data_IF_386324175087
#
_entry.id   IF_386324175087
#
_cell.length_a   1.000
_cell.length_b   1.000
_cell.length_c   1.000
_cell.angle_alpha   90.00
_cell.angle_beta   90.00
_cell.angle_gamma   90.00
#
_symmetry.space_group_name_H-M   'P 1'
#
loop_
_entity.id
_entity.type
_entity.pdbx_description
1 polymer ?
#
# COMPACT_ATOMS: atom_id res chain seq x y z
N UNK A 1 22.43 -21.45 -47.98
CA UNK A 1 21.42 -20.82 -48.06
C UNK A 1 21.80 -19.73 -49.18
N UNK A 2 21.26 -18.99 -50.58
CA UNK A 2 22.14 -17.85 -51.62
C UNK A 2 20.48 -17.08 -51.43
N UNK A 3 21.37 -15.85 -51.44
CA UNK A 3 20.32 -14.89 -51.39
C UNK A 3 20.04 -14.14 -52.09
N UNK A 4 19.13 -14.33 -53.38
CA UNK A 4 19.03 -13.29 -54.41
C UNK A 4 18.39 -12.18 -54.21
N UNK A 5 19.39 -11.10 -54.81
CA UNK A 5 19.82 -10.10 -54.99
C UNK A 5 18.57 -9.48 -56.29
N UNK A 6 17.18 -9.09 -55.94
CA UNK A 6 16.89 -8.91 -57.09
C UNK A 6 17.00 -7.50 -57.45
N UNK A 7 17.72 -6.97 -58.38
CA UNK A 7 18.19 -6.26 -58.94
C UNK A 7 16.88 -5.28 -59.37
N UNK A 8 15.79 -4.39 -58.78
CA UNK A 8 15.11 -3.59 -59.85
C UNK A 8 15.48 -2.51 -61.01
N UNK A 9 15.72 -3.11 -61.67
CA UNK A 9 16.26 -2.12 -62.57
C UNK A 9 15.23 -1.08 -62.96
N UNK A 10 15.45 0.53 -62.47
CA UNK A 10 14.54 1.56 -62.82
C UNK A 10 15.03 2.01 -64.02
N UNK A 11 13.73 1.63 -64.88
CA UNK A 11 13.60 2.21 -66.02
C UNK A 11 13.02 3.72 -66.07
N UNK A 12 14.16 4.53 -66.11
CA UNK A 12 14.08 5.71 -66.51
C UNK A 12 14.09 5.97 -68.30
N UNK A 13 12.82 6.23 -68.16
CA UNK A 13 12.68 6.81 -70.14
C UNK A 13 12.80 8.18 -69.90
N UNK A 14 14.20 8.63 -70.85
CA UNK A 14 14.47 10.28 -71.24
C UNK A 14 13.49 10.28 -72.33
N UNK A 15 12.00 10.87 -71.40
CA UNK A 15 10.81 11.48 -72.28
C UNK A 15 11.34 12.99 -72.69
N UNK A 16 11.58 13.08 -73.90
CA UNK A 16 11.89 14.86 -74.46
C UNK A 16 10.96 15.48 -74.33
N UNK A 17 9.48 15.49 -74.16
CA UNK A 17 8.64 16.29 -73.96
C UNK A 17 8.70 17.02 -72.60
N UNK A 18 9.12 18.20 -72.71
CA UNK A 18 9.04 19.49 -71.74
C UNK A 18 7.58 19.53 -71.16
N UNK A 19 7.70 19.43 -69.77
CA UNK A 19 5.78 19.45 -68.54
C UNK A 19 5.25 20.58 -69.40
N UNK A 20 4.44 20.65 -69.60
CA UNK A 20 3.06 21.86 -69.70
C UNK A 20 3.16 22.20 -68.29
N UNK A 21 2.96 23.82 -68.43
CA UNK A 21 2.58 24.50 -67.00
C UNK A 21 0.85 23.79 -66.62
N UNK A 22 -0.05 23.11 -67.64
CA UNK A 22 -1.43 22.78 -66.81
C UNK A 22 -0.87 21.16 -66.22
N UNK A 23 0.13 20.53 -66.07
CA UNK A 23 0.12 19.23 -65.91
C UNK A 23 1.33 19.81 -64.37
N UNK A 24 2.00 20.79 -64.51
CA UNK A 24 2.45 21.26 -62.98
C UNK A 24 1.65 21.46 -62.43
N UNK A 25 0.33 22.47 -62.70
CA UNK A 25 -0.58 22.62 -61.38
C UNK A 25 -1.73 21.93 -61.18
N UNK A 26 -1.91 20.82 -62.29
CA UNK A 26 -2.66 19.37 -61.67
C UNK A 26 -1.67 18.59 -60.83
N UNK A 27 -0.86 18.44 -60.96
CA UNK A 27 0.03 17.41 -59.94
C UNK A 27 0.31 18.04 -58.18
N UNK A 28 0.28 19.71 -58.66
CA UNK A 28 0.46 20.23 -57.41
C UNK A 28 -0.58 20.44 -56.91
N UNK A 29 -2.56 20.47 -57.39
CA UNK A 29 -3.07 19.74 -57.05
C UNK A 29 -3.61 18.78 -56.26
N UNK A 30 -2.97 17.52 -57.17
CA UNK A 30 -3.03 16.42 -56.33
C UNK A 30 -1.97 16.15 -55.46
N UNK A 31 -1.17 16.38 -55.25
CA UNK A 31 -0.13 16.66 -54.25
C UNK A 31 -0.77 17.03 -53.24
N UNK A 32 -1.07 18.51 -53.30
CA UNK A 32 -2.23 19.01 -52.10
C UNK A 32 -2.74 18.11 -51.54
N UNK A 33 -4.03 17.41 -52.48
CA UNK A 33 -4.77 16.93 -51.59
C UNK A 33 -4.47 15.55 -51.15
N UNK A 34 -3.26 14.73 -51.58
CA UNK A 34 -2.79 13.72 -50.90
C UNK A 34 -1.87 13.72 -49.39
N UNK A 35 -1.29 14.82 -49.70
CA UNK A 35 -0.72 15.71 -48.36
C UNK A 35 -1.59 16.46 -47.20
N UNK A 36 -2.81 16.76 -47.66
CA UNK A 36 -3.84 16.79 -46.59
C UNK A 36 -4.51 15.82 -45.67
N UNK A 37 -4.57 14.64 -46.62
CA UNK A 37 -5.28 13.60 -46.66
C UNK A 37 -3.78 13.03 -45.31
N UNK A 38 -2.80 12.36 -45.89
CA UNK A 38 -2.08 12.10 -44.94
C UNK A 38 -1.68 12.77 -43.43
N UNK A 39 -1.93 13.65 -43.40
CA UNK A 39 -2.13 14.96 -42.64
C UNK A 39 -2.71 14.69 -41.18
N UNK A 40 -4.23 14.70 -41.98
CA UNK A 40 -5.22 14.55 -41.20
C UNK A 40 -4.92 12.92 -40.76
N UNK A 41 -4.96 11.83 -41.37
CA UNK A 41 -4.85 10.82 -40.64
C UNK A 41 -3.70 10.30 -39.69
N UNK A 42 -2.28 10.62 -39.77
CA UNK A 42 -1.69 10.98 -39.04
C UNK A 42 -2.06 11.90 -37.31
N UNK A 43 -2.44 13.29 -37.45
CA UNK A 43 -3.10 13.76 -36.74
C UNK A 43 -4.12 13.09 -35.86
N UNK A 44 -4.95 12.12 -36.19
CA UNK A 44 -5.87 11.00 -36.09
C UNK A 44 -4.95 10.31 -35.37
N UNK A 45 -4.27 9.64 -35.76
CA UNK A 45 -3.57 8.27 -34.98
C UNK A 45 -2.84 8.54 -34.14
N UNK A 46 -1.88 9.89 -34.11
CA UNK A 46 -1.05 10.48 -32.70
C UNK A 46 -2.53 10.49 -31.70
N UNK A 47 -4.04 10.80 -32.13
CA UNK A 47 -4.75 11.48 -31.10
C UNK A 47 -5.48 10.24 -30.62
N UNK A 48 -5.21 9.72 -31.45
CA UNK A 48 -5.70 7.62 -30.99
C UNK A 48 -4.28 7.24 -29.77
N UNK A 49 -3.18 7.28 -29.82
CA UNK A 49 -2.31 6.67 -29.54
C UNK A 49 -2.10 7.51 -28.21
N UNK A 50 -2.29 9.00 -28.36
CA UNK A 50 -2.13 9.87 -26.91
C UNK A 50 -3.13 9.26 -25.83
N UNK A 51 -4.45 8.78 -26.06
CA UNK A 51 -5.77 9.02 -25.79
C UNK A 51 -5.52 7.16 -25.04
N UNK A 52 -4.73 6.56 -25.84
CA UNK A 52 -4.82 4.85 -25.36
C UNK A 52 -3.25 4.74 -24.01
N UNK A 53 -2.35 5.88 -24.36
CA UNK A 53 -1.65 5.55 -23.19
C UNK A 53 -1.98 6.77 -22.28
N UNK A 54 -2.62 7.63 -22.12
CA UNK A 54 -3.34 8.21 -20.88
C UNK A 54 -4.10 7.39 -20.00
N UNK A 55 -5.05 5.88 -20.96
CA UNK A 55 -5.59 5.44 -20.73
C UNK A 55 -4.77 4.12 -19.73
N UNK A 56 -4.33 3.61 -20.68
CA UNK A 56 -3.08 2.34 -19.88
C UNK A 56 -2.57 2.99 -18.53
N UNK A 57 -1.64 4.48 -18.36
CA UNK A 57 -1.55 5.03 -17.47
C UNK A 57 -2.49 4.90 -16.15
N UNK A 58 -3.41 5.49 -16.48
CA UNK A 58 -4.43 5.56 -15.47
C UNK A 58 -5.01 3.84 -15.11
N UNK A 59 -5.46 3.67 -15.61
CA UNK A 59 -5.20 1.52 -15.47
C UNK A 59 -4.44 0.71 -14.51
N UNK A 60 -3.33 1.36 -14.91
CA UNK A 60 -2.16 0.84 -14.47
C UNK A 60 -1.97 1.31 -13.13
N UNK A 61 -1.67 2.32 -12.85
CA UNK A 61 -1.92 3.59 -11.40
C UNK A 61 -2.90 2.72 -10.71
N UNK A 62 -4.41 2.94 -10.93
CA UNK A 62 -5.29 2.41 -10.20
C UNK A 62 -5.25 1.27 -10.02
N UNK A 63 -4.65 0.13 -10.46
CA UNK A 63 -4.47 -1.19 -10.47
C UNK A 63 -3.64 -1.32 -9.26
N UNK A 64 -2.60 -0.81 -9.69
CA UNK A 64 -1.17 -0.76 -8.67
C UNK A 64 -1.48 -0.79 -7.52
N UNK A 65 -2.56 0.54 -7.05
CA UNK A 65 -2.78 1.11 -6.12
C UNK A 65 -3.68 0.12 -5.43
N UNK A 66 -4.58 -0.79 -5.99
CA UNK A 66 -5.78 -1.67 -5.34
C UNK A 66 -4.73 -2.67 -4.91
N UNK A 67 -3.75 -3.39 -6.08
CA UNK A 67 -3.07 -4.72 -5.65
C UNK A 67 -2.32 -4.68 -4.10
N UNK A 68 -1.80 -3.32 -4.24
CA UNK A 68 -0.95 -2.98 -3.02
C UNK A 68 -1.93 -3.08 -1.38
N UNK A 69 -2.89 -2.52 -1.50
CA UNK A 69 -3.48 -1.70 -0.44
C UNK A 69 -4.03 -3.27 -0.11
N UNK A 70 -5.06 -3.76 -1.01
CA UNK A 70 -5.88 -5.34 -1.10
C UNK A 70 -4.88 -6.60 -0.53
N UNK A 71 -3.62 -6.36 -1.07
CA UNK A 71 -2.55 -7.01 -0.51
C UNK A 71 -2.47 -6.92 1.18
N UNK A 72 -2.42 -5.61 1.88
CA UNK A 72 -2.22 -5.43 3.17
C UNK A 72 -4.06 -6.10 3.87
N UNK A 73 -4.81 -5.69 3.20
CA UNK A 73 -5.61 -5.87 3.48
C UNK A 73 -6.55 -7.50 3.75
N UNK A 74 -5.81 -8.28 3.03
CA UNK A 74 -5.87 -9.79 3.04
C UNK A 74 -4.97 -10.29 4.19
N UNK A 75 -3.83 -9.38 4.64
CA UNK A 75 -3.16 -10.00 5.92
C UNK A 75 -3.18 -9.30 6.61
N UNK A 76 -4.93 -7.94 6.92
CA UNK A 76 -4.83 -7.89 8.39
C UNK A 76 -5.40 -8.58 9.34
N UNK A 77 -5.06 -8.71 10.13
CA UNK A 77 -5.01 -9.22 11.36
C UNK A 77 -4.92 -10.71 11.30
N UNK A 78 -3.63 -11.22 10.46
CA UNK A 78 -3.06 -12.16 10.25
C UNK A 78 -2.02 -12.19 11.92
N UNK A 79 -2.33 -13.41 12.65
CA UNK A 79 -1.39 -13.59 13.61
C UNK A 79 -1.55 -12.28 14.47
N UNK A 80 -3.13 -12.18 14.78
CA UNK A 80 -3.40 -11.04 15.57
C UNK A 80 -4.33 -11.99 16.93
N UNK A 81 -3.90 -12.36 18.00
CA UNK A 81 -4.98 -13.22 18.73
C UNK A 81 -6.19 -12.32 19.43
N UNK A 82 -5.50 -10.81 20.13
CA UNK A 82 -6.83 -10.43 20.83
C UNK A 82 -8.02 -9.37 19.61
N UNK A 83 -8.97 -9.79 20.38
CA UNK A 83 -10.36 -9.52 19.55
C UNK A 83 -10.46 -7.80 19.74
N UNK A 84 -9.98 -7.21 20.39
CA UNK A 84 -10.28 -6.05 21.04
C UNK A 84 -9.04 -5.52 20.12
N UNK A 85 -8.04 -5.83 19.71
CA UNK A 85 -6.80 -5.23 18.44
C UNK A 85 -7.32 -4.04 17.90
N UNK A 86 -7.00 -3.27 17.67
CA UNK A 86 -7.57 -2.06 16.26
C UNK A 86 -6.39 -2.07 14.99
N UNK A 87 -7.17 -3.76 14.62
CA UNK A 87 -6.52 -3.98 12.97
C UNK A 87 -6.52 -3.08 12.26
N UNK A 88 -8.02 -2.50 12.13
CA UNK A 88 -8.43 -1.83 10.70
C UNK A 88 -9.14 -0.61 11.18
N UNK A 89 -8.71 0.65 10.86
CA UNK A 89 -8.85 2.17 11.43
C UNK A 89 -9.08 2.52 10.18
N UNK A 90 -10.24 3.69 10.05
CA UNK A 90 -10.93 4.57 8.62
C UNK A 90 -11.20 5.29 9.44
N UNK A 91 -10.21 6.16 8.74
CA UNK A 91 -10.96 7.93 9.64
C UNK A 91 -11.25 8.72 7.94
N UNK A 92 -12.64 9.45 8.31
CA UNK A 92 -12.60 10.55 7.39
C UNK A 92 -12.99 9.48 5.86
N UNK A 93 -12.89 8.38 5.75
CA UNK A 93 -13.56 7.62 4.80
C UNK A 93 -12.45 7.71 3.60
N UNK A 94 -11.27 8.47 3.97
CA UNK A 94 -9.99 8.42 2.93
C UNK A 94 -8.74 8.24 3.32
N UNK A 95 -8.75 7.66 4.80
CA UNK A 95 -7.48 7.12 5.71
C UNK A 95 -7.91 5.69 5.86
N UNK A 96 -6.92 5.30 5.92
CA UNK A 96 -7.43 3.77 6.39
C UNK A 96 -5.66 3.58 6.71
N UNK A 97 -5.85 2.71 8.03
CA UNK A 97 -4.88 2.47 8.95
C UNK A 97 -4.75 0.87 9.05
N UNK A 98 -3.89 -0.12 8.37
CA UNK A 98 -3.47 -1.28 8.82
C UNK A 98 -2.92 -1.47 9.67
N UNK A 99 -3.12 -2.16 10.31
CA UNK A 99 -1.64 -3.20 11.24
C UNK A 99 -1.31 -4.33 10.79
N UNK A 100 -0.49 -4.83 10.58
CA UNK A 100 0.03 -6.20 10.48
C UNK A 100 1.62 -6.83 11.59
N UNK A 101 1.36 -7.96 12.09
CA UNK A 101 2.09 -8.62 13.28
C UNK A 101 2.95 -9.07 11.73
N UNK A 102 4.51 -8.93 12.51
CA UNK A 102 5.23 -9.39 11.39
C UNK A 102 5.85 -10.70 12.34
N UNK A 103 5.82 -10.63 13.19
CA UNK A 103 6.54 -12.08 14.31
C UNK A 103 5.61 -12.67 14.76
N UNK A 104 5.79 -14.40 14.71
CA UNK A 104 5.69 -15.00 15.70
C UNK A 104 6.67 -15.33 16.99
N UNK A 105 6.57 -16.33 17.60
CA UNK A 105 5.53 -15.97 18.47
C UNK A 105 4.89 -15.00 18.77
N UNK A 106 3.86 -14.55 19.42
CA UNK A 106 3.05 -13.27 20.45
C UNK A 106 3.59 -13.53 22.28
N UNK A 107 4.65 -12.82 22.16
CA UNK A 107 4.60 -12.55 23.73
C UNK A 107 3.85 -11.67 24.75
N UNK A 108 3.92 -12.08 26.09
CA UNK A 108 2.74 -11.86 27.05
C UNK A 108 4.11 -11.22 27.91
N UNK A 109 3.46 -9.82 29.26
CA UNK A 109 3.99 -9.71 30.27
C UNK A 109 4.09 -10.51 31.13
N UNK A 110 4.73 -10.94 31.77
CA UNK A 110 4.24 -11.10 33.11
C UNK A 110 4.31 -10.82 34.51
N UNK A 111 4.68 -9.22 34.33
CA UNK A 111 4.69 -8.02 35.45
C UNK A 111 3.99 -6.84 34.73
N UNK A 112 3.41 -6.29 35.71
CA UNK A 112 2.49 -5.19 35.29
C UNK A 112 3.76 -3.94 35.02
N UNK A 113 3.54 -3.56 33.96
CA UNK A 113 4.39 -1.86 33.49
C UNK A 113 3.51 -1.02 33.81
N UNK A 114 4.17 -0.09 34.61
CA UNK A 114 3.46 0.98 35.46
C UNK A 114 4.04 2.45 34.39
N UNK A 115 2.93 2.90 34.13
CA UNK A 115 2.74 4.62 33.63
C UNK A 115 3.98 5.24 34.25
N UNK A 116 4.48 5.99 33.81
CA UNK A 116 5.52 7.30 34.63
C UNK A 116 6.55 6.41 34.40
N UNK A 117 6.96 4.96 34.54
CA UNK A 117 8.53 4.41 34.20
C UNK A 117 9.17 4.83 33.16
N UNK A 118 10.22 5.38 34.15
CA UNK A 118 11.58 5.43 32.50
C UNK A 118 12.71 4.09 32.56
N UNK A 119 12.54 3.56 34.02
CA UNK A 119 13.49 2.47 34.24
C UNK A 119 13.09 1.31 34.32
N UNK A 120 11.73 1.20 33.23
CA UNK A 120 11.66 0.00 33.33
C UNK A 120 11.62 -0.51 31.83
N UNK A 121 12.73 -0.28 31.21
CA UNK A 121 12.91 -0.76 29.89
C UNK A 121 13.14 -2.29 29.61
N UNK A 122 13.13 -3.11 30.87
CA UNK A 122 13.03 -4.22 30.82
C UNK A 122 11.70 -5.21 31.21
N UNK A 123 11.26 -5.17 30.28
CA UNK A 123 9.77 -6.10 29.99
C UNK A 123 9.80 -7.68 30.47
N UNK A 124 9.73 -8.01 31.62
CA UNK A 124 9.63 -9.79 31.53
C UNK A 124 7.87 -10.07 30.59
N UNK A 125 8.55 -11.27 29.70
CA UNK A 125 7.74 -11.16 28.83
C UNK A 125 7.40 -12.88 28.61
N UNK A 126 7.99 -13.83 29.53
CA UNK A 126 7.13 -15.68 29.75
C UNK A 126 7.51 -15.98 30.87
N UNK A 127 6.02 -16.29 31.36
CA UNK A 127 5.63 -16.88 32.86
C UNK A 127 6.05 -18.05 32.84
N UNK A 128 6.00 -18.57 32.09
CA UNK A 128 6.50 -20.06 31.77
C UNK A 128 7.52 -20.38 30.80
N UNK A 129 8.85 -20.36 31.58
CA UNK A 129 9.98 -20.99 31.42
C UNK A 129 10.40 -21.50 29.84
N UNK A 130 9.82 -20.96 28.44
CA UNK A 130 10.38 -21.04 27.48
C UNK A 130 11.17 -20.29 26.56
N UNK A 131 12.58 -20.59 26.59
CA UNK A 131 13.23 -19.54 26.08
C UNK A 131 12.96 -19.28 24.68
N UNK A 132 12.32 -20.50 23.88
CA UNK A 132 12.02 -19.86 22.73
C UNK A 132 11.30 -19.22 21.63
N UNK A 133 10.43 -18.21 22.54
CA UNK A 133 9.87 -17.47 22.35
C UNK A 133 10.82 -16.07 22.20
N UNK A 134 11.28 -15.97 23.31
CA UNK A 134 12.44 -14.81 23.35
C UNK A 134 13.41 -14.64 21.95
N UNK A 135 13.73 -16.10 21.87
CA UNK A 135 14.82 -16.28 20.50
C UNK A 135 14.25 -16.41 19.23
N UNK A 136 13.56 -16.64 19.18
CA UNK A 136 12.36 -16.18 18.07
C UNK A 136 12.04 -14.57 17.58
N UNK A 137 11.83 -14.02 18.72
CA UNK A 137 11.93 -12.48 18.43
C UNK A 137 13.44 -12.02 18.18
N UNK A 138 14.49 -12.44 19.05
CA UNK A 138 16.02 -12.22 18.88
C UNK A 138 16.51 -12.52 17.40
N UNK A 139 15.68 -13.81 16.87
CA UNK A 139 16.05 -14.17 15.16
C UNK A 139 15.30 -13.23 14.56
N UNK A 140 14.32 -12.97 15.23
CA UNK A 140 13.80 -11.76 13.91
C UNK A 140 14.23 -10.63 14.03
N UNK A 141 14.42 -10.15 14.73
CA UNK A 141 15.37 -8.42 15.32
C UNK A 141 16.88 -8.45 14.15
N UNK A 142 17.43 -9.77 14.75
CA UNK A 142 18.89 -10.10 14.57
C UNK A 142 19.28 -10.26 12.70
N UNK A 143 17.97 -10.70 12.19
CA UNK A 143 17.70 -11.06 10.69
C UNK A 143 17.70 -9.45 9.67
N UNK A 144 17.16 -8.03 10.43
CA UNK A 144 17.35 -6.71 9.61
C UNK A 144 18.22 -6.25 9.29
N UNK A 145 18.75 -6.59 9.90
CA UNK A 145 20.77 -5.75 9.30
C UNK A 145 21.44 -6.40 8.01
N UNK A 146 21.07 -8.02 7.44
CA UNK A 146 21.03 -8.99 6.66
C UNK A 146 22.32 -9.84 6.95
N UNK A 147 22.94 -9.63 8.19
CA UNK A 147 24.50 -10.37 8.90
C UNK A 147 23.88 -11.61 9.33
N UNK A 148 24.65 -12.32 9.99
CA UNK A 148 24.45 -13.16 11.01
C UNK A 148 24.54 -12.95 12.20
N UNK A 149 23.61 -13.28 12.58
CA UNK A 149 23.31 -13.35 14.60
C UNK A 149 23.25 -11.70 15.29
N UNK A 150 23.34 -11.32 16.13
CA UNK A 150 22.88 -10.08 16.69
C UNK A 150 24.42 -9.13 17.03
N UNK A 151 24.40 -7.97 16.35
CA UNK A 151 25.00 -6.67 16.32
C UNK A 151 25.07 -5.57 17.20
N UNK A 152 23.63 -5.96 17.82
CA UNK A 152 23.26 -4.65 18.49
C UNK A 152 23.38 -2.92 18.39
N UNK A 153 23.00 -2.93 16.71
CA UNK A 153 23.28 -1.64 16.18
C UNK A 153 22.21 -1.26 15.84
N UNK A 154 21.71 -0.04 15.73
CA UNK A 154 20.48 0.45 15.22
C UNK A 154 19.69 -0.23 14.00
N UNK A 155 20.00 -0.51 13.42
CA UNK A 155 19.07 -1.78 11.95
C UNK A 155 18.64 -2.64 12.53
N UNK A 156 19.06 -2.97 14.16
CA UNK A 156 18.34 -4.50 14.86
C UNK A 156 17.05 -3.89 15.56
N UNK A 157 17.11 -2.75 15.50
CA UNK A 157 15.82 -1.95 16.48
C UNK A 157 14.45 -2.14 16.01
N UNK A 158 13.84 -2.53 16.08
CA UNK A 158 12.37 -3.27 15.74
C UNK A 158 11.27 -2.09 16.39
N UNK A 159 10.42 -1.34 16.22
CA UNK A 159 9.25 -0.99 16.34
C UNK A 159 8.13 -2.42 16.86
N UNK A 160 7.57 -2.32 18.56
CA UNK A 160 7.23 -3.32 18.90
C UNK A 160 6.13 -2.43 19.44
N UNK A 161 4.92 -3.11 19.67
CA UNK A 161 3.55 -2.43 20.58
C UNK A 161 3.46 -3.59 21.73
N UNK A 162 2.86 -2.96 22.91
CA UNK A 162 2.11 -3.59 24.04
C UNK A 162 0.40 -3.14 23.86
N UNK A 163 -0.25 -4.25 24.50
CA UNK A 163 -1.62 -4.06 24.14
C UNK A 163 -2.36 -4.30 25.39
N UNK A 164 -3.03 -3.37 26.27
CA UNK A 164 -3.49 -3.59 27.48
C UNK A 164 -4.56 -4.70 27.23
N UNK A 165 -5.07 -4.95 26.12
CA UNK A 165 -6.30 -6.13 25.99
C UNK A 165 -7.30 -5.51 26.15
N UNK A 166 -8.04 -4.18 26.22
CA UNK A 166 -8.97 -3.43 26.20
C UNK A 166 -8.76 -2.47 24.90
N UNK A 167 -7.75 -2.74 23.95
CA UNK A 167 -7.99 -1.71 22.72
C UNK A 167 -7.11 -0.25 22.94
N UNK A 168 -6.33 -0.51 23.97
CA UNK A 168 -5.72 0.94 24.25
C UNK A 168 -3.76 0.13 23.93
N UNK A 169 -2.71 1.03 23.43
CA UNK A 169 -1.79 0.59 23.87
C UNK A 169 -0.51 1.58 23.37
N UNK A 170 1.01 1.21 22.88
CA UNK A 170 1.78 2.05 23.14
C UNK A 170 2.87 1.71 22.60
N UNK A 171 3.60 2.54 21.30
CA UNK A 171 4.61 1.79 21.08
C UNK A 171 6.00 2.22 20.91
N UNK A 172 6.93 1.30 21.47
CA UNK A 172 7.77 1.60 21.44
C UNK A 172 9.21 0.97 20.82
N UNK A 173 10.55 1.17 20.91
CA UNK A 173 11.88 0.76 20.35
C UNK A 173 11.95 0.10 21.00
N UNK A 174 11.75 -1.76 20.59
CA UNK A 174 12.42 -3.15 21.02
C UNK A 174 14.05 -2.80 20.41
N UNK A 175 14.55 -3.44 21.67
CA UNK A 175 16.38 -2.80 21.28
C UNK A 175 17.71 -4.46 21.54
N UNK A 176 16.96 -5.25 22.25
CA UNK A 176 17.19 -6.19 22.53
C UNK A 176 16.68 -6.72 23.94
N UNK A 177 16.92 -8.06 24.28
CA UNK A 177 16.80 -9.15 24.90
C UNK A 177 17.48 -9.50 26.29
N UNK A 178 17.16 -9.96 26.91
CA UNK A 178 17.34 -10.79 28.57
C UNK A 178 17.48 -11.95 28.40
N UNK A 179 17.89 -13.36 27.38
CA UNK A 179 17.43 -14.52 27.50
C UNK A 179 17.78 -15.34 28.83
N UNK A 180 18.74 -14.48 29.91
CA UNK A 180 18.46 -15.22 31.06
C UNK A 180 17.11 -14.96 31.88
N UNK A 181 17.10 -13.74 31.82
CA UNK A 181 15.31 -12.95 32.39
C UNK A 181 14.73 -13.46 31.55
N UNK A 182 14.09 -14.00 30.27
CA UNK A 182 13.49 -14.15 29.62
C UNK A 182 12.69 -12.73 29.13
N UNK A 183 13.03 -11.70 28.86
CA UNK A 183 12.79 -10.20 29.45
C UNK A 183 12.98 -9.98 27.96
N UNK A 184 12.38 -8.71 27.09
CA UNK A 184 12.59 -7.66 25.87
C UNK A 184 13.23 -6.40 26.63
N UNK A 185 13.82 -5.93 25.79
CA UNK A 185 14.60 -4.63 26.02
C UNK A 185 13.86 -3.73 25.55
N UNK A 186 12.82 -2.50 25.77
CA UNK A 186 12.83 -0.97 25.59
C UNK A 186 14.24 -0.36 25.28
N UNK A 187 14.02 0.49 23.99
CA UNK A 187 15.11 1.59 24.38
C UNK A 187 14.91 2.81 25.05
N UNK A 188 16.17 3.21 25.63
CA UNK A 188 16.12 3.73 27.11
C UNK A 188 16.08 5.13 26.10
N UNK A 189 15.05 5.91 25.26
CA UNK A 189 14.38 7.08 24.93
C UNK A 189 14.57 8.36 25.96
N UNK A 190 14.54 7.98 27.83
CA UNK A 190 13.64 8.73 28.25
C UNK A 190 12.44 9.18 28.49
N UNK A 191 11.38 8.37 27.20
CA UNK A 191 10.16 8.61 27.63
C UNK A 191 9.33 7.87 28.44
N UNK A 192 8.32 8.02 29.13
CA UNK A 192 7.96 7.30 30.77
C UNK A 192 6.79 6.18 29.45
N UNK A 193 6.20 5.59 29.96
CA UNK A 193 5.16 4.57 29.20
C UNK A 193 3.97 5.42 29.81
N UNK A 194 3.15 5.75 28.96
CA UNK A 194 1.95 6.56 28.99
C UNK A 194 1.10 5.91 29.55
N UNK A 195 0.87 4.58 29.88
CA UNK A 195 -0.08 3.82 30.39
C UNK A 195 0.36 2.61 31.34
N UNK A 196 -0.83 1.87 31.82
CA UNK A 196 -0.26 0.86 33.07
C UNK A 196 -0.66 -0.38 31.64
N UNK A 197 0.36 -1.36 32.24
CA UNK A 197 -0.18 -2.55 31.51
C UNK A 197 0.01 -3.85 32.67
N UNK A 198 -1.13 -4.56 32.39
CA UNK A 198 -1.55 -5.83 33.88
C UNK A 198 -0.41 -6.48 33.24
N UNK A 199 0.11 -7.48 34.50
CA UNK A 199 0.63 -8.79 34.13
C UNK A 199 -0.63 -9.30 32.62
N UNK A 200 -0.13 -10.16 31.57
CA UNK A 200 -0.67 -11.12 30.45
C UNK A 200 -1.04 -9.65 29.55
N UNK A 201 -0.98 -8.91 29.14
CA UNK A 201 -1.02 -7.51 28.18
C UNK A 201 0.16 -8.12 27.29
N UNK A 202 -0.46 -8.04 25.87
CA UNK A 202 0.11 -8.86 25.01
C UNK A 202 1.14 -7.60 24.45
N UNK A 203 2.79 -7.91 23.72
CA UNK A 203 3.77 -7.44 23.33
C UNK A 203 3.51 -7.93 21.39
N UNK A 204 3.57 -7.41 20.52
CA UNK A 204 3.85 -7.27 18.87
C UNK A 204 4.51 -6.72 18.53
N UNK A 205 5.33 -7.80 17.19
CA UNK A 205 6.34 -6.26 16.57
C UNK A 205 4.84 -6.42 15.16
N UNK A 206 4.84 -5.54 15.00
CA UNK A 206 3.92 -4.19 14.56
C UNK A 206 4.23 -3.30 13.18
N UNK A 207 4.01 -3.50 12.26
CA UNK A 207 3.79 -2.85 11.10
C UNK A 207 2.63 -2.42 10.96
N UNK A 208 2.80 -0.55 10.91
CA UNK A 208 1.83 0.45 10.88
C UNK A 208 1.60 0.93 9.29
N UNK A 209 0.37 0.35 8.76
CA UNK A 209 0.26 1.17 7.08
C UNK A 209 -0.87 1.92 7.11
N UNK A 210 -0.44 3.28 7.45
CA UNK A 210 -1.28 4.54 6.50
C UNK A 210 -1.81 4.36 5.10
N UNK A 211 -2.71 4.61 4.48
CA UNK A 211 -2.90 4.84 3.22
C UNK A 211 -3.78 6.23 3.57
N UNK A 212 -3.48 7.34 2.97
CA UNK A 212 -3.85 8.89 2.30
C UNK A 212 -3.37 9.15 1.64
N UNK A 213 -4.43 9.97 0.66
CA UNK A 213 -4.64 10.92 -0.22
C UNK A 213 -3.90 12.31 0.01
N UNK A 214 -2.51 12.63 -0.52
CA UNK A 214 -2.83 13.69 -0.43
C UNK A 214 -1.70 14.51 -1.68
N UNK A 215 -2.60 16.14 -1.94
CA UNK A 215 -2.38 16.54 -3.27
C UNK A 215 -2.28 15.84 -4.21
N UNK A 216 -3.38 15.08 -4.16
CA UNK A 216 -3.36 14.23 -5.59
C UNK A 216 -2.69 12.53 -5.48
N UNK A 217 -1.89 12.50 -4.48
CA UNK A 217 -0.94 11.69 -4.47
C UNK A 217 -1.47 10.44 -3.45
N UNK A 218 -1.28 9.41 -3.91
CA UNK A 218 -1.80 7.90 -1.91
C UNK A 218 -0.70 8.27 -2.28
N UNK A 219 -0.41 8.42 -0.60
CA UNK A 219 0.90 7.92 -0.22
C UNK A 219 0.75 6.95 1.29
N UNK A 220 1.34 5.76 1.57
CA UNK A 220 1.87 4.67 1.96
C UNK A 220 2.64 5.43 2.96
N UNK A 221 2.24 5.58 4.51
CA UNK A 221 3.19 6.37 5.42
C UNK A 221 3.41 5.06 6.13
N UNK A 222 4.42 4.05 6.50
CA UNK A 222 5.32 2.97 7.36
C UNK A 222 5.26 3.28 8.54
N UNK A 223 5.00 3.04 9.89
CA UNK A 223 4.91 3.56 10.90
C UNK A 223 5.50 4.61 11.45
N UNK A 224 4.60 5.82 11.13
CA UNK A 224 4.60 7.17 10.95
C UNK A 224 5.57 7.66 10.08
N UNK A 225 6.61 7.31 9.67
CA UNK A 225 7.35 7.74 9.86
C UNK A 225 8.18 8.10 8.44
N UNK A 226 8.05 6.58 7.64
CA UNK A 226 8.69 6.30 6.54
C UNK A 226 7.36 6.60 5.27
N UNK A 227 7.45 7.80 4.45
CA UNK A 227 6.28 7.89 3.57
C UNK A 227 6.91 7.60 2.22
N UNK A 228 6.19 6.89 1.66
CA UNK A 228 6.49 6.46 -0.06
C UNK A 228 5.18 7.05 -0.98
N UNK A 229 5.82 7.34 -1.78
CA UNK A 229 4.27 7.77 -2.72
C UNK A 229 3.96 6.66 -3.81
N UNK A 230 2.90 5.76 -3.42
CA UNK A 230 3.14 4.90 -4.81
C UNK A 230 2.05 5.51 -6.11
N UNK A 231 1.47 5.93 -5.88
CA UNK A 231 0.76 6.55 -7.18
C UNK A 231 0.23 8.02 -7.26
N UNK A 232 0.18 8.56 -8.37
CA UNK A 232 -0.25 10.30 -8.81
C UNK A 232 -1.69 10.30 -9.35
N UNK A 233 -2.19 11.70 -9.42
CA UNK A 233 -3.26 11.57 -10.55
C UNK A 233 -4.43 11.10 -9.62
N UNK A 234 -4.63 10.67 -8.56
CA UNK A 234 -5.53 10.22 -7.73
C UNK A 234 -6.50 11.45 -7.37
N UNK A 235 -7.97 11.60 -7.93
CA UNK A 235 -8.73 12.68 -7.52
C UNK A 235 -10.09 12.18 -5.85
N UNK A 236 -10.05 10.83 -5.41
CA UNK A 236 -10.54 10.63 -4.90
C UNK A 236 -10.49 9.02 -3.82
N UNK A 237 -10.03 8.75 -2.65
CA UNK A 237 -9.83 7.55 -2.36
C UNK A 237 -11.14 7.34 -0.99
N UNK A 238 -11.77 6.50 -1.34
CA UNK A 238 -12.84 6.59 -0.32
C UNK A 238 -12.92 4.97 -0.33
N UNK A 239 -13.28 4.58 1.32
CA UNK A 239 -13.04 2.82 2.07
C UNK A 239 -14.69 2.92 2.57
N UNK A 240 -14.98 1.68 2.51
CA UNK A 240 -16.05 1.60 3.11
C UNK A 240 -16.17 0.16 3.77
N UNK A 241 -16.05 -0.13 5.06
CA UNK A 241 -16.48 -1.46 5.73
C UNK A 241 -17.62 -1.83 6.26
N UNK A 242 -17.68 -3.09 5.42
CA UNK A 242 -19.46 -3.59 5.58
C UNK A 242 -18.81 -5.17 6.79
N UNK A 243 -19.75 -4.76 7.61
CA UNK A 243 -20.34 -5.53 8.86
C UNK A 243 -21.58 -6.50 7.87
N UNK A 244 -21.89 -7.83 9.04
CA UNK A 244 -23.01 -8.55 8.46
C UNK A 244 -23.77 -8.04 8.41
N UNK A 245 -24.27 -7.39 9.01
CA UNK A 245 -25.45 -6.00 9.45
C UNK A 245 -26.01 -4.81 9.19
N UNK A 246 -24.49 -4.10 8.80
CA UNK A 246 -24.25 -2.65 8.29
C UNK A 246 -23.28 -2.27 8.04
N UNK A 247 -22.98 -1.13 7.22
CA UNK A 247 -22.27 -1.02 6.31
C UNK A 247 -21.49 0.32 7.03
N UNK A 248 -20.47 0.84 7.52
CA UNK A 248 -19.71 1.64 8.28
C UNK A 248 -18.88 2.34 7.36
N UNK A 249 -18.82 3.30 7.21
CA UNK A 249 -17.96 4.77 6.39
C UNK A 249 -16.57 4.85 7.12
N UNK A 250 -16.88 4.94 8.37
CA UNK A 250 -15.72 5.15 9.52
C UNK A 250 -15.34 4.41 10.54
N UNK A 251 -14.72 4.42 10.91
CA UNK A 251 -13.99 3.56 12.43
C UNK A 251 -13.26 2.68 12.71
N UNK A 252 -12.38 3.12 13.92
CA UNK A 252 -11.37 1.91 14.46
C UNK A 252 -12.26 0.65 15.01
N UNK A 253 -11.61 -0.28 14.42
CA UNK A 253 -12.66 -1.81 14.48
C UNK A 253 -11.75 -2.24 15.96
N UNK A 254 -12.16 -2.46 17.31
CA UNK A 254 -13.40 -2.61 17.78
C UNK A 254 -14.01 -1.71 17.50
N UNK A 255 -15.31 -1.11 16.75
CA UNK A 255 -16.18 0.22 16.17
C UNK A 255 -17.35 -0.29 17.39
N UNK A 256 -17.90 0.49 18.21
CA UNK A 256 -18.76 0.99 18.97
C UNK A 256 -20.10 1.65 18.46
N UNK A 257 -21.21 0.72 17.66
CA UNK A 257 -22.06 1.26 16.99
C UNK A 257 -22.92 2.03 17.88
N UNK A 258 -23.95 3.30 17.24
CA UNK A 258 -25.10 3.92 17.77
C UNK A 258 -26.33 2.98 18.27
N UNK A 259 -26.14 1.73 17.97
CA UNK A 259 -26.87 0.66 18.38
C UNK A 259 -26.46 -0.14 19.94
N UNK A 260 -25.45 0.72 20.19
CA UNK A 260 -24.71 -0.36 21.52
C UNK A 260 -24.04 -1.04 21.17
N UNK A 261 -23.90 -1.84 20.11
CA UNK A 261 -22.95 -2.83 19.65
C UNK A 261 -21.54 -2.53 19.04
N UNK A 262 -20.48 -2.91 19.99
CA UNK A 262 -19.07 -2.72 19.68
C UNK A 262 -18.80 -4.46 18.46
N UNK A 263 -18.54 -4.13 17.24
CA UNK A 263 -18.13 -4.91 16.03
C UNK A 263 -16.28 -4.77 15.94
N UNK A 264 -16.03 -5.91 16.26
CA UNK A 264 -14.44 -6.82 16.14
C UNK A 264 -13.93 -6.76 15.12
N UNK A 265 -12.59 -6.48 14.63
CA UNK A 265 -12.35 -6.51 13.46
C UNK A 265 -12.41 -7.83 12.38
N UNK A 266 -12.32 -9.15 13.59
CA UNK A 266 -12.48 -10.41 13.06
C UNK A 266 -14.06 -10.87 12.55
N UNK A 267 -15.41 -10.09 12.81
CA UNK A 267 -16.72 -9.28 12.25
C UNK A 267 -16.80 -9.24 10.88
N UNK A 268 -15.21 -8.62 10.78
CA UNK A 268 -15.30 -7.69 9.12
C UNK A 268 -15.60 -9.00 7.96
N UNK A 269 -16.84 -8.63 7.32
CA UNK A 269 -17.08 -9.34 6.11
C UNK A 269 -16.46 -8.74 4.90
N UNK A 270 -16.07 -7.71 4.40
CA UNK A 270 -15.27 -6.68 3.50
C UNK A 270 -14.89 -5.80 3.95
N UNK A 271 -13.86 -5.26 3.54
CA UNK A 271 -13.31 -3.82 3.30
C UNK A 271 -13.58 -3.36 1.61
N UNK A 272 -14.70 -2.42 0.64
CA UNK A 272 -14.54 -1.58 0.06
C UNK A 272 -13.64 -1.23 -0.30
N UNK A 273 -12.73 -0.34 -1.54
CA UNK A 273 -11.83 0.15 -1.55
C UNK A 273 -12.21 1.20 -2.61
N UNK A 274 -12.63 2.60 -3.30
CA UNK A 274 -12.86 2.89 -4.31
C UNK A 274 -12.03 4.46 -4.75
N UNK A 275 -11.75 3.94 -5.86
CA UNK A 275 -10.45 5.23 -6.08
C UNK A 275 -10.53 5.46 -7.38
N UNK A 276 -10.61 6.82 -7.65
CA UNK A 276 -10.53 7.69 -8.63
C UNK A 276 -9.78 8.34 -9.15
N UNK A 277 -9.39 8.43 -10.58
CA UNK A 277 -7.92 9.06 -11.09
C UNK A 277 -8.26 10.39 -11.44
N UNK A 278 -7.46 11.53 -11.34
CA UNK A 278 -7.68 13.04 -12.28
C UNK A 278 -7.09 12.72 -13.99
N UNK A 279 -8.59 13.02 -14.22
CA UNK A 279 -8.38 13.05 -15.63
C UNK A 279 -7.34 13.90 -16.34
N UNK A 280 -6.32 13.59 -16.95
CA UNK A 280 -4.70 14.01 -17.26
C UNK A 280 -5.19 15.53 -18.05
N UNK A 281 -4.23 16.21 -17.59
CA UNK A 281 -4.20 17.93 -18.07
C UNK A 281 -4.79 17.89 -19.88
N UNK A 282 -5.22 19.44 -19.50
CA UNK A 282 -5.74 19.44 -20.78
C UNK A 282 -4.62 19.80 -22.13
N UNK A 283 -4.58 19.07 -22.68
CA UNK A 283 -3.97 18.66 -23.89
C UNK A 283 -3.91 17.39 -24.28
N UNK A 284 -3.85 16.30 -23.06
CA UNK A 284 -4.43 14.62 -23.04
C UNK A 284 -5.53 14.70 -23.69
N UNK A 285 -5.98 13.60 -24.33
CA UNK A 285 -7.52 12.94 -24.48
C UNK A 285 -8.17 13.04 -23.34
N UNK A 286 -9.27 13.30 -23.41
CA UNK A 286 -9.94 12.72 -22.23
C UNK A 286 -10.21 11.75 -22.19
N UNK A 287 -9.91 10.79 -20.66
CA UNK A 287 -10.64 9.57 -20.31
C UNK A 287 -11.92 10.01 -19.90
N UNK A 288 -12.67 8.77 -20.43
CA UNK A 288 -14.37 8.82 -19.91
C UNK A 288 -14.40 8.62 -18.60
N UNK A 289 -15.43 8.95 -17.82
CA UNK A 289 -15.64 9.37 -16.26
C UNK A 289 -15.25 7.89 -16.04
N UNK A 290 -16.19 6.51 -16.75
CA UNK A 290 -16.04 5.52 -15.90
C UNK A 290 -15.48 4.56 -15.88
N UNK A 291 -14.07 5.13 -16.68
CA UNK A 291 -12.81 4.34 -16.90
C UNK A 291 -11.77 5.19 -15.73
N UNK A 292 -11.92 6.49 -14.89
CA UNK A 292 -11.27 6.90 -14.37
C UNK A 292 -11.45 6.36 -12.67
N UNK A 293 -12.38 5.25 -12.61
CA UNK A 293 -12.64 5.25 -11.23
C UNK A 293 -12.84 3.72 -11.04
N UNK A 294 -12.28 2.61 -10.21
CA UNK A 294 -11.91 1.57 -9.96
C UNK A 294 -12.24 1.05 -8.12
N UNK A 295 -13.13 0.18 -8.78
CA UNK A 295 -13.10 -0.45 -6.95
C UNK A 295 -12.75 -1.68 -6.70
N UNK A 296 -12.10 -1.98 -5.33
CA UNK A 296 -11.78 -3.54 -4.92
C UNK A 296 -12.74 -3.67 -3.70
N UNK A 297 -13.09 -5.07 -3.45
CA UNK A 297 -13.29 -5.06 -2.42
C UNK A 297 -12.51 -6.80 -1.72
N UNK A 298 -11.89 -6.45 -0.43
CA UNK A 298 -11.18 -7.10 0.20
C UNK A 298 -11.79 -7.79 1.52
N UNK A 299 -11.40 -8.74 1.43
CA UNK A 299 -11.70 -10.04 2.64
C UNK A 299 -10.31 -10.25 3.67
N UNK A 300 -10.18 -9.29 4.80
CA UNK A 300 -9.30 -9.57 5.53
C UNK A 300 -9.22 -10.95 6.40
N UNK A 301 -8.41 -11.26 6.47
CA UNK A 301 -7.99 -13.10 6.97
C UNK A 301 -8.99 -12.81 8.78
N UNK A 302 -9.68 -13.36 8.54
CA UNK A 302 -10.58 -13.06 10.34
C UNK A 302 -10.05 -14.33 10.66
N UNK A 303 -9.58 -14.14 12.61
CA UNK A 303 -9.73 -15.53 12.99
C UNK A 303 -10.65 -16.71 12.65
N UNK A 304 -11.68 -16.51 12.64
CA UNK A 304 -12.37 -17.70 12.19
C UNK A 304 -12.90 -18.35 10.60
N UNK A 305 -11.64 -17.48 10.10
CA UNK A 305 -11.24 -18.83 8.57
C UNK A 305 -10.27 -19.71 8.83
N UNK A 306 -10.24 -20.06 10.36
CA UNK A 306 -9.28 -21.72 10.61
C UNK A 306 -10.20 -22.40 10.96
#
# INVERSE_FOLDING_TARGET
>A
MQSKFILWKLFIQNSSKGLTLIELIVSLIIGGILLSLTLSLLVSNRKLYVEDLARTEVNQNLRATLDIIGTDLKQAGERISEENFPVIEVNNSSDLTIRLNLSLPILRTCQNVSAGTTTANNIPVTCSNTNDDVQQWQTYRCSLDGETGCQGNTQERVRAFIHDGNGNGEYFTYASEDTTNLSINRLNDGTPWQRNYSANSTVYILEEHRYQLVDHKMKLIIDGSKTLNIVNSIDSFDVKVSLPTISVETGTFPYTHTDGNTYRWWRLQSVKVNIKAINPSPGAAKVSQDKLNIAGQFFPRNSLSR
#
